data_IF_221577544637
#
_entry.id   IF_221577544637
#
_cell.length_a   1.000
_cell.length_b   1.000
_cell.length_c   1.000
_cell.angle_alpha   90.00
_cell.angle_beta   90.00
_cell.angle_gamma   90.00
#
_symmetry.space_group_name_H-M   'P 1'
#
loop_
_entity.id
_entity.type
_entity.pdbx_description
1 polymer ?
#
# COMPACT_ATOMS: atom_id res chain seq x y z
N UNK A 1 -13.39 -25.94 31.45
CA UNK A 1 -13.82 -23.89 31.36
C UNK A 1 -12.71 -22.92 31.38
N UNK A 2 -11.80 -23.50 30.53
CA UNK A 2 -11.03 -21.79 30.48
C UNK A 2 -10.15 -22.53 28.73
N UNK A 3 -11.18 -21.38 28.52
CA UNK A 3 -10.50 -21.16 26.86
C UNK A 3 -11.58 -19.32 26.53
N UNK A 4 -12.04 -18.56 27.33
CA UNK A 4 -12.37 -17.13 26.82
C UNK A 4 -11.16 -16.15 27.27
N UNK A 5 -9.81 -16.77 27.91
CA UNK A 5 -8.98 -15.57 28.66
C UNK A 5 -7.69 -15.05 27.70
N UNK A 6 -7.75 -16.38 26.50
CA UNK A 6 -6.38 -15.64 25.69
C UNK A 6 -6.60 -14.65 25.11
N UNK A 7 -8.20 -14.70 24.21
CA UNK A 7 -8.46 -13.77 23.24
C UNK A 7 -8.66 -11.89 23.90
N UNK A 8 -8.25 -11.85 24.90
CA UNK A 8 -8.87 -10.55 25.55
C UNK A 8 -7.13 -9.63 25.42
N UNK A 9 -5.68 -10.38 25.38
CA UNK A 9 -4.49 -9.92 25.65
C UNK A 9 -3.95 -8.92 24.40
N UNK A 10 -4.57 -9.91 23.22
CA UNK A 10 -4.13 -9.41 21.93
C UNK A 10 -4.94 -7.93 21.77
N UNK A 11 -6.11 -7.75 21.74
CA UNK A 11 -7.25 -6.12 21.73
C UNK A 11 -6.56 -5.44 22.11
N UNK A 12 -6.17 -5.71 23.32
CA UNK A 12 -5.62 -4.34 24.53
C UNK A 12 -4.56 -4.05 24.43
N UNK A 13 -3.54 -4.45 23.76
CA UNK A 13 -2.27 -3.76 23.12
C UNK A 13 -2.63 -3.40 22.18
N UNK A 14 -3.44 -3.14 21.33
CA UNK A 14 -3.77 -2.29 20.21
C UNK A 14 -4.18 -1.32 20.30
N UNK A 15 -5.36 -1.37 21.61
CA UNK A 15 -5.91 -0.39 21.95
C UNK A 15 -5.32 0.75 22.52
N UNK A 16 -4.11 0.12 23.38
CA UNK A 16 -3.16 1.00 24.23
C UNK A 16 -2.45 1.71 23.24
N UNK A 17 -1.76 0.90 22.06
CA UNK A 17 -1.16 1.96 20.86
C UNK A 17 -2.01 3.19 20.22
N UNK A 18 -2.81 2.45 19.77
CA UNK A 18 -3.95 3.76 19.65
C UNK A 18 -4.60 4.32 20.39
N UNK A 19 -4.85 4.38 22.00
CA UNK A 19 -5.08 5.18 22.30
C UNK A 19 -4.34 6.56 22.56
N UNK A 20 -2.72 5.87 23.04
CA UNK A 20 -1.67 7.14 23.22
C UNK A 20 -1.65 7.54 21.72
N UNK A 21 -1.84 7.59 20.86
CA UNK A 21 -1.82 8.38 19.66
C UNK A 21 -3.28 9.01 20.13
N UNK A 22 -4.27 8.92 20.21
CA UNK A 22 -5.29 9.79 20.49
C UNK A 22 -5.34 11.02 21.17
N UNK A 23 -4.67 10.16 22.37
CA UNK A 23 -4.15 12.02 23.29
C UNK A 23 -3.19 12.71 22.31
N UNK A 24 -2.15 12.12 21.87
CA UNK A 24 -1.00 13.35 21.22
C UNK A 24 -1.98 13.77 20.07
N UNK A 25 -2.45 13.31 19.20
CA UNK A 25 -3.40 13.93 17.69
C UNK A 25 -4.34 15.41 18.14
N UNK A 26 -4.80 14.93 19.52
CA UNK A 26 -5.73 15.85 20.07
C UNK A 26 -4.74 17.34 20.09
N UNK A 27 -3.75 17.07 20.53
CA UNK A 27 -3.17 18.30 20.41
C UNK A 27 -2.26 18.55 18.92
N UNK A 28 -2.30 17.95 18.02
CA UNK A 28 -1.76 18.08 16.41
C UNK A 28 -3.03 18.32 15.26
N UNK A 29 -3.40 19.69 15.63
CA UNK A 29 -4.85 20.22 14.28
C UNK A 29 -3.50 20.64 13.27
N UNK A 30 -3.82 19.62 12.04
CA UNK A 30 -3.26 20.43 10.51
C UNK A 30 -1.64 20.40 10.68
N UNK A 31 -1.03 19.37 10.60
CA UNK A 31 0.35 18.82 9.54
C UNK A 31 0.18 17.98 8.67
N UNK A 32 0.95 18.50 7.62
CA UNK A 32 1.33 17.89 6.40
C UNK A 32 1.67 16.13 6.49
N UNK A 33 0.78 15.29 7.04
CA UNK A 33 0.68 14.09 7.47
C UNK A 33 2.32 13.06 6.87
N UNK A 34 3.22 13.46 5.90
CA UNK A 34 4.03 13.64 5.48
C UNK A 34 5.63 13.82 6.40
N UNK A 35 5.45 14.80 6.90
CA UNK A 35 6.41 15.44 8.07
C UNK A 35 6.36 14.69 9.40
N UNK A 36 5.02 14.20 9.63
CA UNK A 36 4.73 12.97 10.69
C UNK A 36 6.43 12.35 11.21
N UNK A 37 6.77 12.22 12.51
CA UNK A 37 7.85 11.68 12.90
C UNK A 37 7.90 9.87 12.16
N UNK A 38 6.71 9.61 12.77
CA UNK A 38 6.69 8.28 12.72
C UNK A 38 6.81 7.73 11.14
N UNK A 39 6.57 8.74 10.55
CA UNK A 39 6.36 8.18 8.82
C UNK A 39 7.87 8.57 8.35
N UNK A 40 8.68 9.47 8.56
CA UNK A 40 9.94 9.67 8.39
C UNK A 40 10.99 8.22 8.70
N UNK A 41 10.08 7.59 9.45
CA UNK A 41 10.71 6.43 10.58
C UNK A 41 11.38 5.21 9.60
N UNK A 42 10.23 5.24 8.59
CA UNK A 42 10.25 3.64 7.75
C UNK A 42 10.86 4.47 5.87
N UNK A 43 9.99 5.98 5.51
CA UNK A 43 10.57 6.14 4.57
C UNK A 43 10.90 7.42 4.46
N UNK A 44 12.38 8.10 3.59
CA UNK A 44 13.26 9.31 3.57
C UNK A 44 12.36 9.63 2.31
N UNK A 45 12.34 11.41 2.04
CA UNK A 45 12.23 11.55 0.76
C UNK A 45 13.08 11.34 -0.50
N UNK A 46 13.84 10.89 -0.13
CA UNK A 46 14.96 10.12 -1.32
C UNK A 46 14.25 8.79 -1.58
N UNK A 47 13.86 8.22 -0.32
CA UNK A 47 12.80 6.97 -1.02
C UNK A 47 11.45 7.03 -1.24
N UNK A 48 11.12 7.93 -1.62
CA UNK A 48 9.41 8.48 -2.04
C UNK A 48 10.36 8.95 -3.96
N UNK A 49 10.90 9.64 -3.52
CA UNK A 49 11.89 10.38 -5.06
C UNK A 49 12.13 8.69 -5.92
N UNK A 50 12.79 7.76 -4.79
CA UNK A 50 13.42 6.66 -5.78
C UNK A 50 12.11 5.77 -6.29
N UNK A 51 10.88 5.64 -5.46
CA UNK A 51 9.96 5.02 -5.55
C UNK A 51 8.73 5.39 -7.18
N UNK A 52 9.04 7.05 -7.00
CA UNK A 52 8.22 7.33 -7.88
C UNK A 52 8.42 7.50 -9.39
N UNK A 53 10.39 7.43 -9.05
CA UNK A 53 11.40 7.30 -10.25
C UNK A 53 10.92 6.01 -10.84
N UNK A 54 10.61 4.58 -10.12
CA UNK A 54 10.69 3.18 -10.46
C UNK A 54 9.23 3.21 -11.25
N UNK A 55 8.44 4.00 -10.53
CA UNK A 55 7.04 3.43 -11.14
C UNK A 55 7.00 4.21 -12.36
N UNK A 56 7.36 5.48 -12.50
CA UNK A 56 7.73 6.32 -13.96
C UNK A 56 8.69 5.21 -15.05
N UNK A 57 9.50 4.72 -14.64
CA UNK A 57 10.88 3.98 -15.60
C UNK A 57 9.84 2.39 -15.88
N UNK A 58 9.09 1.91 -14.73
CA UNK A 58 8.03 0.83 -15.05
C UNK A 58 7.15 0.74 -16.21
N UNK A 59 6.37 2.30 -16.05
CA UNK A 59 5.38 2.40 -16.79
C UNK A 59 5.63 3.23 -18.11
N UNK A 60 7.18 3.27 -18.45
CA UNK A 60 7.36 3.17 -19.81
C UNK A 60 7.55 1.85 -20.93
N UNK A 61 7.51 0.69 -19.58
CA UNK A 61 7.78 -0.67 -20.48
C UNK A 61 6.55 -1.11 -20.80
N UNK A 62 5.49 -0.75 -20.58
CA UNK A 62 4.29 -1.80 -20.57
C UNK A 62 2.88 -0.77 -20.21
N UNK A 63 1.51 -1.37 -20.69
CA UNK A 63 0.08 -0.66 -20.91
C UNK A 63 -0.44 -0.25 -19.33
N UNK A 64 0.48 -1.31 -18.12
CA UNK A 64 -0.50 -1.01 -16.97
C UNK A 64 0.30 0.44 -15.45
N UNK A 65 -0.70 0.32 -14.93
CA UNK A 65 -0.45 1.82 -13.61
C UNK A 65 -0.19 1.61 -12.60
N UNK A 66 0.64 1.72 -11.86
CA UNK A 66 0.72 1.27 -10.16
C UNK A 66 0.86 2.36 -9.74
N UNK A 67 -0.35 2.53 -8.55
CA UNK A 67 -0.65 3.63 -7.92
C UNK A 67 -0.05 2.53 -6.21
N UNK A 68 0.50 4.13 -5.60
CA UNK A 68 1.21 3.57 -4.40
C UNK A 68 0.40 4.09 -3.39
N UNK A 69 -0.13 3.49 -2.03
CA UNK A 69 -0.57 4.52 -1.00
C UNK A 69 0.09 3.75 0.03
N UNK A 70 0.33 5.12 1.17
CA UNK A 70 1.49 4.87 2.02
C UNK A 70 0.97 5.47 3.57
N UNK A 71 -0.26 4.76 3.99
CA UNK A 71 -1.22 5.38 5.32
C UNK A 71 -0.33 4.84 6.31
N UNK A 72 -0.18 5.51 7.53
CA UNK A 72 0.40 6.01 9.03
C UNK A 72 -0.04 5.29 9.42
N UNK A 73 -1.51 5.62 9.86
CA UNK A 73 -2.19 4.57 10.51
C UNK A 73 -3.99 4.69 10.10
N UNK A 74 -4.42 4.10 10.20
CA UNK A 74 -5.74 4.33 10.24
C UNK A 74 -6.77 4.72 11.57
N UNK A 75 -7.79 5.59 11.00
CA UNK A 75 -8.39 6.50 12.54
C UNK A 75 -8.88 5.24 13.32
N UNK A 76 -8.50 5.86 14.78
CA UNK A 76 -9.29 4.91 15.70
C UNK A 76 -10.84 4.36 15.57
N UNK A 77 -11.67 5.68 15.30
CA UNK A 77 -13.23 5.39 14.84
C UNK A 77 -13.42 4.51 13.90
N UNK A 78 -12.67 4.26 12.63
CA UNK A 78 -12.98 3.20 11.63
C UNK A 78 -12.73 2.27 12.52
N UNK A 79 -11.13 1.73 13.06
CA UNK A 79 -10.75 0.10 13.53
C UNK A 79 -11.83 0.22 14.32
N UNK A 80 -12.52 1.03 15.43
CA UNK A 80 -13.70 0.64 16.14
C UNK A 80 -14.42 0.04 15.42
N UNK A 81 -14.78 0.21 14.23
CA UNK A 81 -16.10 0.08 13.04
C UNK A 81 -15.72 -1.26 12.48
N UNK A 82 -14.59 -1.75 13.10
CA UNK A 82 -13.82 -2.89 12.44
C UNK A 82 -13.48 -3.17 10.79
N UNK A 83 -13.12 -1.32 10.13
CA UNK A 83 -12.59 -1.13 9.09
C UNK A 83 -10.88 -2.44 9.39
N UNK A 84 -10.43 -3.10 8.39
CA UNK A 84 -9.49 -3.61 8.50
C UNK A 84 -8.39 -3.46 7.32
N UNK A 85 -6.98 -3.81 6.74
CA UNK A 85 -6.50 -3.25 6.11
C UNK A 85 -6.77 -3.24 4.54
N UNK A 86 -7.49 -4.89 4.45
CA UNK A 86 -8.40 -4.96 3.00
C UNK A 86 -9.55 -4.46 2.71
N UNK A 87 -9.95 -3.85 3.57
CA UNK A 87 -11.30 -2.95 3.66
C UNK A 87 -10.99 -1.61 2.91
N UNK A 88 -10.03 -1.27 3.51
CA UNK A 88 -9.24 0.23 3.73
C UNK A 88 -8.53 -0.01 1.85
N UNK A 89 -8.01 -0.86 1.92
CA UNK A 89 -7.31 -1.17 0.27
C UNK A 89 -8.52 -0.78 -0.35
N UNK A 90 -9.37 -1.67 -0.45
CA UNK A 90 -10.58 -1.62 -1.61
C UNK A 90 -11.27 -0.49 -1.61
N UNK A 91 -11.29 0.39 -0.58
CA UNK A 91 -11.88 1.56 -0.35
C UNK A 91 -11.12 2.81 -1.46
N UNK A 92 -9.72 2.33 -1.35
CA UNK A 92 -8.50 3.47 -1.82
C UNK A 92 -8.48 3.27 -3.16
N UNK A 93 -8.87 1.93 -3.45
CA UNK A 93 -8.80 1.31 -5.11
C UNK A 93 -9.91 1.67 -6.02
N UNK A 94 -11.54 2.24 -4.84
CA UNK A 94 -12.27 2.83 -5.90
C UNK A 94 -12.19 3.86 -5.59
N UNK A 95 -11.76 4.82 -4.35
CA UNK A 95 -11.80 6.56 -4.47
C UNK A 95 -10.96 6.90 -5.67
N UNK A 96 -9.76 6.29 -5.69
CA UNK A 96 -8.60 6.94 -6.23
C UNK A 96 -8.74 6.16 -7.81
N UNK A 97 -10.30 5.73 -8.44
CA UNK A 97 -10.17 5.18 -9.83
C UNK A 97 -8.91 4.49 -10.32
N UNK A 98 -8.30 3.33 -9.37
CA UNK A 98 -7.37 2.43 -9.89
C UNK A 98 -7.99 1.64 -10.86
N UNK A 99 -9.37 1.00 -10.77
CA UNK A 99 -9.75 0.43 -11.72
C UNK A 99 -10.57 0.99 -13.20
N UNK A 100 -10.13 1.98 -13.27
CA UNK A 100 -10.88 3.10 -14.37
C UNK A 100 -9.93 3.63 -15.03
N UNK A 101 -9.15 2.40 -15.36
CA UNK A 101 -8.26 2.56 -16.37
C UNK A 101 -8.73 2.09 -17.90
N UNK A 102 -8.08 3.08 -19.12
CA UNK A 102 -8.47 2.73 -20.33
C UNK A 102 -8.38 1.54 -20.87
N UNK A 103 -7.03 -0.15 -19.95
CA UNK A 103 -7.20 -1.26 -20.67
C UNK A 103 -7.74 -1.87 -18.79
N UNK A 104 -7.76 -1.22 -17.88
CA UNK A 104 -8.29 -2.23 -17.03
C UNK A 104 -7.02 -2.84 -16.79
N UNK A 105 -5.75 -1.73 -16.33
CA UNK A 105 -4.87 -2.18 -15.91
C UNK A 105 -3.79 -1.37 -14.94
N UNK A 106 -4.87 -1.05 -13.78
CA UNK A 106 -4.53 -0.65 -13.05
C UNK A 106 -4.01 -1.71 -11.51
N UNK A 107 -2.96 -1.31 -10.85
CA UNK A 107 -3.04 -2.35 -9.93
C UNK A 107 -2.66 -0.93 -8.27
N UNK A 108 -2.88 -1.23 -7.08
CA UNK A 108 -3.03 -0.64 -6.46
C UNK A 108 -2.03 -1.17 -5.27
N UNK A 109 -1.04 -0.61 -4.66
CA UNK A 109 0.06 -0.80 -3.86
C UNK A 109 -0.29 -0.16 -2.24
N UNK A 110 -0.87 -1.06 -1.28
CA UNK A 110 -1.48 -0.15 -0.49
C UNK A 110 -0.45 -0.94 0.93
N UNK A 111 0.18 -0.18 1.52
CA UNK A 111 0.57 -0.35 3.19
C UNK A 111 0.18 0.86 4.16
N UNK A 112 0.04 0.23 5.24
CA UNK A 112 -1.10 0.19 6.55
C UNK A 112 0.71 0.58 7.31
N UNK A 113 1.36 1.64 7.72
CA UNK A 113 2.63 1.33 8.64
C UNK A 113 2.56 0.80 10.14
N UNK A 114 1.43 1.59 10.57
CA UNK A 114 1.58 0.92 11.93
C UNK A 114 1.16 0.07 12.37
N UNK A 115 0.48 -1.10 11.66
CA UNK A 115 -0.16 -2.57 11.64
C UNK A 115 0.88 -3.22 10.85
N UNK A 116 1.77 -2.58 9.91
CA UNK A 116 2.40 -3.30 8.76
C UNK A 116 2.12 -4.12 7.88
N UNK A 117 0.62 -3.84 8.06
CA UNK A 117 -0.20 -4.31 6.56
C UNK A 117 0.10 -3.97 5.27
N UNK A 118 -0.11 -4.94 4.49
CA UNK A 118 0.33 -4.75 3.06
C UNK A 118 -0.92 -5.13 2.07
N UNK A 119 -1.40 -4.69 1.44
CA UNK A 119 -2.69 -5.04 0.60
C UNK A 119 -2.24 -5.12 -0.50
N UNK A 120 -2.36 -5.64 -1.81
CA UNK A 120 -2.23 -5.78 -3.33
C UNK A 120 -3.36 -6.10 -4.06
N UNK A 121 -4.19 -4.64 -4.73
CA UNK A 121 -5.38 -4.99 -5.69
C UNK A 121 -4.88 -4.53 -7.02
N UNK A 122 -5.49 -5.35 -7.84
CA UNK A 122 -4.98 -5.23 -9.83
C UNK A 122 -6.55 -5.08 -10.03
N UNK A 123 -6.61 -4.56 -10.91
CA UNK A 123 -8.05 -4.30 -12.14
C UNK A 123 -8.02 -5.96 -12.33
N UNK A 124 -9.37 -6.00 -13.31
CA UNK A 124 -10.03 -7.53 -13.91
C UNK A 124 -8.98 -7.71 -14.91
N UNK A 125 -8.00 -6.59 -15.62
CA UNK A 125 -7.08 -7.08 -16.53
C UNK A 125 -5.88 -7.76 -16.18
N UNK A 126 -5.87 -7.43 -15.42
CA UNK A 126 -4.26 -7.77 -14.80
C UNK A 126 -4.55 -9.26 -13.98
N UNK A 127 -5.60 -8.92 -12.93
CA UNK A 127 -6.17 -9.99 -12.31
C UNK A 127 -6.53 -11.53 -13.31
N UNK A 128 -7.32 -11.44 -14.50
CA UNK A 128 -7.28 -12.38 -15.11
C UNK A 128 -5.99 -13.30 -15.84
N UNK A 129 -4.83 -12.11 -15.96
CA UNK A 129 -3.92 -12.35 -16.60
C UNK A 129 -2.75 -13.41 -15.62
N UNK A 130 -2.58 -12.95 -14.23
CA UNK A 130 -1.88 -13.57 -13.03
C UNK A 130 -2.34 -14.08 -11.86
N UNK A 131 -3.63 -13.81 -11.82
CA UNK A 131 -4.38 -14.47 -11.01
C UNK A 131 -3.83 -14.12 -9.64
N UNK A 132 -4.45 -14.52 -8.68
CA UNK A 132 -4.59 -14.11 -7.14
C UNK A 132 -2.83 -14.91 -6.32
N UNK A 133 -2.48 -15.86 -6.62
CA UNK A 133 -1.74 -16.41 -6.55
C UNK A 133 -0.12 -15.74 -6.31
N UNK A 134 -0.49 -14.81 -7.85
CA UNK A 134 0.98 -14.13 -8.15
C UNK A 134 1.11 -12.53 -7.35
N UNK A 135 0.18 -12.65 -7.31
CA UNK A 135 -0.66 -11.22 -5.87
C UNK A 135 0.12 -11.70 -4.49
N UNK A 136 -0.41 -12.81 -4.20
CA UNK A 136 -0.43 -12.82 -2.30
C UNK A 136 1.45 -13.24 -2.37
N UNK A 137 1.81 -13.86 -3.33
CA UNK A 137 3.37 -14.12 -3.21
C UNK A 137 4.36 -12.92 -3.16
N UNK A 138 3.92 -11.92 -4.10
CA UNK A 138 4.68 -10.56 -4.17
C UNK A 138 3.94 -10.02 -2.49
N UNK A 139 2.99 -9.69 -1.90
CA UNK A 139 2.33 -8.93 -1.31
C UNK A 139 3.09 -10.22 0.04
N UNK A 140 3.77 -11.29 0.37
CA UNK A 140 4.45 -12.10 1.35
C UNK A 140 5.59 -11.36 0.98
N UNK A 141 6.24 -12.00 -0.12
CA UNK A 141 7.94 -11.11 0.06
C UNK A 141 7.81 -9.65 0.44
N UNK A 142 6.94 -8.54 0.27
CA UNK A 142 6.86 -7.16 0.95
C UNK A 142 6.74 -7.75 1.92
N UNK A 143 5.83 -8.18 2.39
CA UNK A 143 5.78 -8.41 4.27
C UNK A 143 7.15 -8.82 5.00
N UNK A 144 7.79 -9.73 3.97
CA UNK A 144 8.88 -10.37 4.93
C UNK A 144 10.36 -9.16 4.90
N UNK A 145 10.45 -8.20 3.58
CA UNK A 145 11.00 -7.42 3.62
C UNK A 145 10.68 -6.05 4.34
N UNK A 146 9.47 -5.90 4.97
CA UNK A 146 8.96 -5.15 6.02
C UNK A 146 9.10 -5.45 7.55
N UNK A 147 9.25 -7.11 7.50
CA UNK A 147 9.86 -7.38 8.98
C UNK A 147 10.70 -7.50 9.02
N UNK A 148 11.66 -7.47 8.25
CA UNK A 148 13.97 -7.26 8.31
C UNK A 148 13.91 -5.46 8.29
N UNK A 149 12.66 -4.69 8.57
CA UNK A 149 12.91 -3.32 8.18
C UNK A 149 13.59 -2.82 6.73
N UNK A 150 13.76 -3.52 5.46
CA UNK A 150 13.41 -3.16 4.53
C UNK A 150 12.50 -2.21 2.98
N UNK A 151 12.17 -1.55 3.86
CA UNK A 151 10.48 -0.81 3.42
C UNK A 151 11.28 -0.61 2.31
N UNK A 152 11.71 0.51 1.71
CA UNK A 152 11.71 0.90 0.80
C UNK A 152 12.06 0.03 -0.41
N UNK A 153 13.42 -0.86 -0.08
CA UNK A 153 13.95 -1.75 -1.14
C UNK A 153 12.56 -2.61 -1.38
N UNK A 154 11.70 -3.18 -0.58
CA UNK A 154 10.30 -3.86 -0.60
C UNK A 154 9.62 -3.26 -1.75
N UNK A 155 9.45 -2.40 -1.12
CA UNK A 155 8.43 -1.54 -2.55
C UNK A 155 8.99 -1.51 -3.73
N UNK A 156 10.03 -1.13 -3.84
CA UNK A 156 11.13 -0.97 -5.27
C UNK A 156 10.92 -2.53 -5.92
N UNK A 157 11.65 -3.36 -4.86
CA UNK A 157 11.26 -4.75 -5.58
C UNK A 157 9.82 -5.57 -5.91
N UNK A 158 9.00 -5.11 -5.36
CA UNK A 158 7.49 -5.17 -5.99
C UNK A 158 7.07 -4.86 -7.13
N UNK A 159 7.59 -3.58 -7.34
CA UNK A 159 7.28 -2.40 -8.63
C UNK A 159 7.98 -3.33 -9.87
N UNK A 160 9.60 -3.99 -9.55
CA UNK A 160 9.57 -4.67 -10.37
C UNK A 160 9.60 -6.14 -10.93
N UNK A 161 8.94 -6.59 -9.66
CA UNK A 161 7.80 -7.98 -9.91
C UNK A 161 6.57 -7.58 -10.91
N UNK A 162 5.93 -6.47 -10.69
CA UNK A 162 5.08 -6.21 -11.19
C UNK A 162 5.15 -5.74 -13.21
N UNK A 163 6.42 -4.94 -12.85
CA UNK A 163 7.09 -4.26 -14.44
C UNK A 163 7.08 -5.63 -15.11
N UNK A 164 7.82 -6.40 -14.64
CA UNK A 164 8.08 -7.90 -14.77
C UNK A 164 6.72 -8.54 -15.56
N UNK A 165 5.64 -8.73 -15.14
CA UNK A 165 4.58 -8.96 -15.09
C UNK A 165 3.89 -8.64 -16.20
N UNK A 166 3.60 -7.53 -15.94
CA UNK A 166 2.91 -6.48 -16.90
C UNK A 166 3.80 -6.46 -18.78
N UNK A 167 4.81 -6.28 -18.36
CA UNK A 167 5.51 -6.67 -20.05
C UNK A 167 5.50 -7.53 -20.72
N UNK A 168 5.46 -8.62 -19.37
CA UNK A 168 4.93 -10.09 -20.61
C UNK A 168 3.68 -10.01 -21.21
N UNK A 169 2.38 -9.77 -19.96
CA UNK A 169 1.07 -9.70 -20.63
C UNK A 169 0.70 -8.71 -21.19
N UNK A 170 0.95 -7.31 -21.24
CA UNK A 170 0.53 -6.07 -21.75
C UNK A 170 2.10 -5.20 -22.18
N UNK A 171 2.87 -5.72 -23.12
CA UNK A 171 3.95 -5.09 -23.40
C UNK A 171 3.54 -3.77 -24.13
N UNK A 172 4.65 -2.83 -23.81
CA UNK A 172 4.09 -1.46 -24.96
C UNK A 172 4.46 -1.57 -26.09
N UNK A 173 3.45 -0.92 -26.11
CA UNK A 173 3.35 -0.96 -28.55
C UNK A 173 3.71 0.71 -28.72
N UNK A 174 2.75 1.50 -27.75
CA UNK A 174 3.43 2.81 -27.63
C UNK A 174 3.41 3.29 -26.56
N UNK A 175 3.70 5.16 -26.86
CA UNK A 175 3.79 5.53 -25.03
C UNK A 175 2.35 5.47 -24.01
N UNK A 176 2.76 4.87 -22.93
CA UNK A 176 1.62 4.74 -22.24
C UNK A 176 1.52 6.21 -21.70
N UNK A 177 -0.15 6.78 -22.24
CA UNK A 177 -0.52 7.91 -21.30
C UNK A 177 -0.28 7.61 -19.92
N UNK A 178 0.43 8.59 -18.77
CA UNK A 178 0.03 8.32 -17.71
C UNK A 178 -1.59 8.97 -16.92
N UNK A 179 -1.96 7.73 -16.95
CA UNK A 179 -3.53 7.63 -16.42
C UNK A 179 -3.21 8.00 -14.29
N UNK A 180 -2.34 7.42 -13.61
CA UNK A 180 -2.49 7.68 -12.22
C UNK A 180 -0.74 8.23 -11.89
N UNK A 181 -1.02 8.64 -11.26
CA UNK A 181 0.07 9.36 -10.88
C UNK A 181 1.22 8.79 -9.65
N UNK A 182 2.22 8.97 -10.20
CA UNK A 182 3.72 8.12 -10.09
C UNK A 182 4.15 8.38 -8.88
N UNK A 183 3.50 9.19 -7.93
CA UNK A 183 4.42 10.20 -7.00
C UNK A 183 3.44 8.98 -5.72
N UNK A 184 4.21 8.22 -4.93
CA UNK A 184 3.62 7.86 -3.52
C UNK A 184 2.92 8.99 -2.95
N UNK A 185 1.55 8.54 -2.80
CA UNK A 185 0.69 8.99 -1.62
C UNK A 185 0.58 8.78 -0.31
N UNK A 186 1.27 9.77 0.47
CA UNK A 186 0.92 9.50 1.79
C UNK A 186 -0.11 10.27 2.45
N UNK A 187 -0.42 8.96 3.29
CA UNK A 187 -2.00 9.64 4.10
C UNK A 187 -1.84 9.02 5.96
#
# INVERSE_FOLDING_TARGET
MINQYIIERSNFQRIWIHWLESVLSLFSFATDKSESYRFKKYFSREDLQRIESAVSNSETRHQGEIKIILESSLPVSRVIKGLDAKQRAMELFSEKRVWDTEKNTGILIYVQLTDRKIELLADRGIYKKIGQSALDEICERMQSGFRSGNYSGSVLSAIEEFTRLLQKYFPSEKQNPNELSNRPEVM
#
